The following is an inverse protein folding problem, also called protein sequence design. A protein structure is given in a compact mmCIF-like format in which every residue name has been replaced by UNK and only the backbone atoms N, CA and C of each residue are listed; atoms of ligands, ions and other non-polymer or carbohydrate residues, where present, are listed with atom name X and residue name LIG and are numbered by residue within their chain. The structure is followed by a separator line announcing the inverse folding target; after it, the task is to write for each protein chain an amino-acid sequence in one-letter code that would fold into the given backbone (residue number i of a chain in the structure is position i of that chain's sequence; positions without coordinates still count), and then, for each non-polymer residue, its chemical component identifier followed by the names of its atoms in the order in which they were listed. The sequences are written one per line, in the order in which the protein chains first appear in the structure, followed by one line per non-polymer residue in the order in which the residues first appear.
data_IF_003758657837
#
_entry.id   IF_003758657837
#
_cell.length_a   1.000
_cell.length_b   1.000
_cell.length_c   1.000
_cell.angle_alpha   90.00
_cell.angle_beta   90.00
_cell.angle_gamma   90.00
#
_symmetry.space_group_name_H-M   'P 1'
#
loop_
_entity.id
_entity.type
_entity.pdbx_description
1 polymer ?
#
# COMPACT_ATOMS: atom_id res chain seq x y z
N UNK A 1 -102.50 70.03 -53.74
CA UNK A 1 -102.63 67.96 -52.70
C UNK A 1 -101.30 67.86 -53.21
N UNK A 2 -100.98 67.52 -54.67
CA UNK A 2 -99.23 67.06 -54.78
C UNK A 2 -98.04 67.91 -53.83
N UNK A 3 -98.35 69.02 -53.65
CA UNK A 3 -96.86 69.16 -52.89
C UNK A 3 -96.75 69.17 -51.61
N UNK A 4 -97.70 68.60 -50.69
CA UNK A 4 -97.83 68.22 -49.43
C UNK A 4 -97.55 66.85 -48.89
N UNK A 5 -97.94 66.07 -50.36
CA UNK A 5 -97.77 64.82 -50.19
C UNK A 5 -95.99 64.74 -50.86
N UNK A 6 -95.56 65.47 -51.39
CA UNK A 6 -94.08 65.79 -51.51
C UNK A 6 -93.43 65.94 -50.81
N UNK A 7 -93.60 66.72 -50.33
CA UNK A 7 -92.67 67.59 -48.47
C UNK A 7 -92.68 66.40 -47.43
N UNK A 8 -93.92 65.98 -47.32
CA UNK A 8 -93.78 64.54 -45.77
C UNK A 8 -92.91 63.29 -46.78
N UNK A 9 -93.37 63.00 -47.87
CA UNK A 9 -92.43 61.80 -48.34
C UNK A 9 -90.79 62.04 -48.25
N UNK A 10 -90.85 63.35 -48.60
CA UNK A 10 -89.23 64.03 -48.55
C UNK A 10 -88.82 64.30 -46.74
N UNK A 11 -89.65 64.87 -45.89
CA UNK A 11 -89.57 64.44 -44.35
C UNK A 11 -89.44 62.96 -43.78
N UNK A 12 -90.19 62.12 -44.09
CA UNK A 12 -89.76 60.78 -44.43
C UNK A 12 -88.46 59.96 -44.68
N UNK A 13 -88.24 60.45 -45.58
CA UNK A 13 -87.40 60.12 -45.87
C UNK A 13 -85.85 60.89 -45.21
N UNK A 14 -85.79 62.00 -45.29
CA UNK A 14 -84.90 62.64 -44.42
C UNK A 14 -84.42 61.72 -43.00
N UNK A 15 -85.86 61.34 -42.17
CA UNK A 15 -85.94 60.90 -41.17
C UNK A 15 -85.41 59.72 -41.12
N UNK A 16 -85.57 59.00 -41.96
CA UNK A 16 -85.39 57.28 -42.20
C UNK A 16 -83.90 57.76 -42.74
N UNK A 17 -83.06 58.59 -43.58
CA UNK A 17 -81.58 58.67 -43.50
C UNK A 17 -81.00 59.22 -42.31
N UNK A 18 -81.46 59.90 -41.25
CA UNK A 18 -80.65 60.51 -40.12
C UNK A 18 -80.77 59.08 -39.18
N UNK A 19 -81.77 58.40 -39.21
CA UNK A 19 -81.95 57.60 -37.97
C UNK A 19 -81.14 56.27 -38.96
N UNK A 20 -80.74 55.67 -39.62
CA UNK A 20 -79.83 55.04 -40.44
C UNK A 20 -78.19 55.62 -40.40
N UNK A 21 -78.21 56.99 -40.19
CA UNK A 21 -76.70 57.75 -40.35
C UNK A 21 -76.33 57.49 -38.52
N UNK A 22 -77.66 57.72 -37.88
CA UNK A 22 -77.10 57.51 -36.41
C UNK A 22 -77.17 55.81 -36.16
N UNK A 23 -77.81 54.73 -36.57
CA UNK A 23 -77.44 53.70 -36.37
C UNK A 23 -76.18 53.27 -36.96
N UNK A 24 -75.50 53.89 -38.14
CA UNK A 24 -74.59 53.52 -38.96
C UNK A 24 -73.28 53.89 -37.51
N UNK A 25 -73.30 55.53 -36.90
CA UNK A 25 -72.25 55.82 -36.02
C UNK A 25 -72.18 55.12 -34.50
N UNK A 26 -73.30 54.60 -34.08
CA UNK A 26 -73.43 54.05 -32.94
C UNK A 26 -72.72 52.56 -32.77
N UNK A 27 -72.81 51.91 -34.20
CA UNK A 27 -72.48 50.59 -35.06
C UNK A 27 -71.60 50.41 -34.95
N UNK A 28 -70.73 51.38 -35.51
CA UNK A 28 -69.23 51.48 -36.03
C UNK A 28 -68.59 51.05 -34.11
N UNK A 29 -68.11 49.80 -34.51
CA UNK A 29 -67.58 49.21 -33.11
C UNK A 29 -66.36 49.93 -33.23
N UNK A 30 -66.38 50.49 -31.76
CA UNK A 30 -64.53 51.45 -31.48
C UNK A 30 -63.91 50.11 -31.37
N UNK A 31 -62.91 49.70 -32.52
CA UNK A 31 -62.11 48.62 -31.82
C UNK A 31 -61.02 48.64 -30.63
N UNK A 32 -60.61 47.86 -29.84
CA UNK A 32 -60.17 48.14 -28.61
C UNK A 32 -59.68 49.38 -28.18
N UNK A 33 -59.16 50.39 -27.50
CA UNK A 33 -58.65 51.44 -27.87
C UNK A 33 -57.67 50.90 -27.31
N UNK A 34 -56.23 51.85 -28.27
CA UNK A 34 -54.64 51.04 -28.45
C UNK A 34 -54.50 51.06 -26.89
N UNK A 35 -55.07 51.95 -26.44
CA UNK A 35 -54.24 52.04 -24.63
C UNK A 35 -54.55 50.82 -24.07
N UNK A 36 -55.67 49.61 -24.62
CA UNK A 36 -56.00 48.73 -23.57
C UNK A 36 -55.36 47.56 -23.86
N UNK A 37 -55.05 47.88 -25.60
CA UNK A 37 -53.99 46.72 -25.81
C UNK A 37 -52.92 46.89 -25.26
N UNK A 38 -52.06 47.98 -25.11
CA UNK A 38 -50.92 48.22 -24.89
C UNK A 38 -50.70 47.85 -23.21
N UNK A 39 -51.80 48.13 -22.79
CA UNK A 39 -52.07 47.76 -20.94
C UNK A 39 -51.75 46.43 -20.62
N UNK A 40 -52.72 45.66 -21.26
CA UNK A 40 -52.36 44.23 -21.49
C UNK A 40 -51.30 43.61 -21.90
N UNK A 41 -50.52 44.11 -23.13
CA UNK A 41 -49.16 43.74 -23.14
C UNK A 41 -48.11 44.44 -21.85
N UNK A 42 -48.06 45.20 -21.40
CA UNK A 42 -47.01 45.23 -20.03
C UNK A 42 -47.32 44.82 -19.02
N UNK A 43 -48.53 44.49 -18.97
CA UNK A 43 -49.22 43.33 -18.31
C UNK A 43 -48.53 41.78 -18.19
N UNK A 44 -48.65 41.43 -19.40
CA UNK A 44 -47.28 39.96 -20.06
C UNK A 44 -46.34 40.04 -20.03
N UNK A 45 -45.80 41.18 -20.26
CA UNK A 45 -44.33 41.40 -20.18
C UNK A 45 -43.56 41.52 -18.77
N UNK A 46 -44.81 41.84 -17.79
CA UNK A 46 -44.43 42.05 -16.55
C UNK A 46 -44.39 41.06 -16.05
N UNK A 47 -45.29 39.61 -16.30
CA UNK A 47 -45.62 38.42 -15.96
C UNK A 47 -44.25 37.77 -16.32
N UNK A 48 -43.60 37.93 -17.81
CA UNK A 48 -42.25 36.88 -18.15
C UNK A 48 -41.37 37.61 -17.80
N UNK A 49 -40.94 39.00 -17.86
CA UNK A 49 -40.34 39.53 -16.58
C UNK A 49 -39.91 38.48 -15.14
N UNK A 50 -40.96 38.77 -14.70
CA UNK A 50 -41.29 37.82 -13.66
C UNK A 50 -40.86 36.10 -13.59
N UNK A 51 -41.07 35.62 -14.20
CA UNK A 51 -40.92 34.22 -14.93
C UNK A 51 -39.01 34.17 -15.21
N UNK A 52 -38.99 35.06 -15.91
CA UNK A 52 -37.52 34.88 -16.40
C UNK A 52 -36.50 35.21 -14.99
N UNK A 53 -36.96 36.05 -14.25
CA UNK A 53 -36.42 36.30 -12.77
C UNK A 53 -36.06 34.60 -11.96
N UNK A 54 -37.02 34.23 -11.89
CA UNK A 54 -37.48 32.82 -11.02
C UNK A 54 -36.77 31.51 -11.94
N UNK A 55 -36.53 31.58 -13.44
CA UNK A 55 -35.82 30.53 -13.63
C UNK A 55 -34.61 30.95 -13.56
N UNK A 56 -33.78 32.27 -13.44
CA UNK A 56 -32.16 32.41 -13.47
C UNK A 56 -32.48 32.53 -11.76
N UNK A 57 -33.01 32.33 -10.92
CA UNK A 57 -32.89 32.09 -9.84
C UNK A 57 -32.60 30.78 -9.36
N UNK A 58 -33.52 29.75 -10.33
CA UNK A 58 -33.22 28.01 -10.30
C UNK A 58 -32.10 27.47 -10.73
N UNK A 59 -31.01 28.03 -11.29
CA UNK A 59 -29.48 27.81 -11.30
C UNK A 59 -28.67 28.12 -10.05
N UNK A 60 -29.35 29.16 -9.29
CA UNK A 60 -28.77 29.30 -7.85
C UNK A 60 -29.30 28.76 -6.72
N UNK A 61 -30.51 27.93 -6.86
CA UNK A 61 -31.21 27.13 -5.62
C UNK A 61 -31.05 26.00 -6.00
N UNK A 62 -30.42 24.98 -7.24
CA UNK A 62 -29.06 23.93 -6.94
C UNK A 62 -29.12 23.94 -5.97
N UNK A 63 -29.05 23.33 -4.54
CA UNK A 63 -28.20 23.65 -3.59
C UNK A 63 -26.34 22.44 -4.07
N UNK A 64 -25.54 23.47 -3.65
CA UNK A 64 -24.00 22.38 -3.55
C UNK A 64 -24.72 21.10 -3.35
N UNK A 65 -25.01 20.65 -4.46
CA UNK A 65 -24.82 19.37 -4.49
C UNK A 65 -23.02 18.70 -4.74
N UNK A 66 -22.85 18.85 -3.43
CA UNK A 66 -21.74 18.20 -3.04
C UNK A 66 -21.63 17.09 -4.33
N UNK A 67 -20.76 17.02 -5.50
CA UNK A 67 -20.77 16.38 -6.60
C UNK A 67 -19.82 15.24 -5.84
N UNK A 68 -20.66 13.49 -5.62
CA UNK A 68 -19.88 12.70 -5.30
C UNK A 68 -18.83 12.71 -6.23
N UNK A 69 -17.34 12.54 -5.84
CA UNK A 69 -16.55 12.33 -6.57
C UNK A 69 -16.32 11.11 -6.26
N UNK A 70 -16.01 10.27 -7.30
CA UNK A 70 -16.01 8.78 -6.93
C UNK A 70 -14.72 8.39 -6.65
N UNK A 71 -15.03 8.04 -5.50
CA UNK A 71 -13.94 8.02 -4.19
C UNK A 71 -12.60 7.12 -5.37
N UNK A 72 -11.76 7.69 -5.40
CA UNK A 72 -10.71 7.23 -6.63
C UNK A 72 -9.46 6.68 -5.55
N UNK A 73 -9.24 5.07 -5.41
CA UNK A 73 -7.93 4.51 -4.37
C UNK A 73 -7.15 5.61 -3.11
N UNK A 74 -6.57 6.59 -4.04
CA UNK A 74 -5.83 7.59 -3.74
C UNK A 74 -6.43 8.47 -2.23
N UNK A 75 -7.72 8.95 -2.51
CA UNK A 75 -8.39 9.50 -1.61
C UNK A 75 -8.74 8.90 -0.92
N UNK A 76 -9.13 7.38 -0.46
CA UNK A 76 -9.62 6.75 0.58
C UNK A 76 -8.00 6.47 1.60
N UNK A 77 -6.69 6.31 0.67
CA UNK A 77 -5.97 6.29 1.51
C UNK A 77 -5.41 7.67 2.10
N UNK A 78 -5.14 8.79 1.52
CA UNK A 78 -5.02 10.08 1.84
C UNK A 78 -6.00 10.44 3.41
N UNK A 79 -7.35 9.86 3.15
CA UNK A 79 -7.95 9.78 4.54
C UNK A 79 -7.98 8.74 5.27
N UNK A 80 -7.06 7.62 5.13
CA UNK A 80 -6.66 6.44 6.06
C UNK A 80 -5.53 7.12 6.81
N UNK A 81 -4.55 7.38 6.16
CA UNK A 81 -3.83 8.36 6.53
C UNK A 81 -3.74 9.87 7.85
N UNK A 82 -4.97 10.76 7.31
CA UNK A 82 -5.12 11.77 8.49
C UNK A 82 -5.81 11.12 9.18
N UNK A 83 -6.70 9.93 9.57
CA UNK A 83 -7.49 9.78 10.33
C UNK A 83 -6.15 8.66 10.92
N UNK A 84 -4.82 8.08 10.95
CA UNK A 84 -4.46 7.81 11.52
C UNK A 84 -3.48 8.44 12.38
N UNK A 85 -3.03 9.58 11.67
CA UNK A 85 -2.51 11.05 12.27
C UNK A 85 -2.88 11.49 13.24
N UNK A 86 -4.36 11.59 13.10
CA UNK A 86 -5.60 12.41 14.13
C UNK A 86 -5.89 11.38 15.36
N UNK A 87 -5.37 9.84 15.15
CA UNK A 87 -5.67 8.64 16.48
C UNK A 87 -4.19 9.39 17.02
N UNK A 88 -3.28 9.07 16.42
CA UNK A 88 -2.25 9.72 17.35
C UNK A 88 -2.18 10.84 18.04
N UNK A 89 -2.55 11.96 16.96
CA UNK A 89 -2.64 12.93 17.87
C UNK A 89 -3.24 12.92 19.22
N UNK A 90 -4.68 12.62 18.94
CA UNK A 90 -5.63 12.33 20.41
C UNK A 90 -4.74 10.91 21.57
N UNK A 91 -4.03 10.06 20.99
CA UNK A 91 -3.50 9.26 21.92
C UNK A 91 -2.14 10.23 22.92
N UNK A 92 -1.53 10.86 21.43
CA UNK A 92 -0.25 11.64 22.66
C UNK A 92 -0.68 12.92 23.33
N UNK A 93 -1.77 13.45 23.00
CA UNK A 93 -2.54 14.76 23.54
C UNK A 93 -2.88 13.79 25.26
N UNK A 94 -3.30 12.76 24.81
CA UNK A 94 -3.80 12.01 26.07
C UNK A 94 -2.96 11.66 27.05
N UNK A 95 -1.60 10.79 26.54
CA UNK A 95 -0.61 10.79 26.90
C UNK A 95 0.24 11.76 27.93
N UNK A 96 -0.05 12.91 27.32
CA UNK A 96 0.72 14.02 27.92
C UNK A 96 -0.07 14.97 28.96
N UNK A 97 -1.63 14.85 28.88
CA UNK A 97 -2.05 15.26 29.71
C UNK A 97 -2.18 14.63 30.89
N UNK A 98 -2.09 13.08 30.34
CA UNK A 98 -2.39 12.35 31.91
C UNK A 98 -0.86 12.45 32.81
N UNK A 99 0.59 12.24 32.18
CA UNK A 99 1.70 12.23 32.57
C UNK A 99 1.68 13.84 33.10
N UNK A 100 0.98 15.00 32.67
CA UNK A 100 0.94 16.30 33.14
C UNK A 100 0.37 16.61 34.96
N UNK A 101 -1.09 15.49 34.83
CA UNK A 101 -1.62 15.14 35.97
C UNK A 101 -1.10 14.66 37.13
N UNK A 102 -0.31 13.31 36.59
CA UNK A 102 0.46 12.44 37.76
C UNK A 102 1.69 13.36 37.67
N UNK A 103 2.19 13.86 37.48
CA UNK A 103 3.57 14.89 37.50
C UNK A 103 3.26 15.85 38.64
N UNK A 104 1.80 16.61 38.20
CA UNK A 104 0.74 17.37 39.51
C UNK A 104 0.96 16.59 40.72
N UNK A 105 0.40 15.39 40.95
CA UNK A 105 -0.32 14.92 42.21
C UNK A 105 0.87 14.17 42.64
N UNK A 106 2.04 14.32 41.95
CA UNK A 106 3.57 13.79 42.81
C UNK A 106 4.32 14.69 43.57
N UNK A 107 4.30 15.95 42.90
CA UNK A 107 4.80 17.35 43.20
C UNK A 107 3.76 18.04 44.42
N UNK A 108 2.32 17.83 44.44
CA UNK A 108 1.74 18.33 45.49
C UNK A 108 1.97 17.53 46.64
N UNK A 109 2.01 18.24 48.11
CA UNK A 109 2.19 18.03 49.00
C UNK A 109 1.61 17.22 49.90
N UNK A 110 1.41 16.19 50.19
CA UNK A 110 0.63 15.25 50.69
C UNK A 110 -0.67 15.77 52.01
N UNK A 111 -0.63 17.14 52.66
CA UNK A 111 -1.19 17.35 53.54
C UNK A 111 -2.69 18.05 52.80
N UNK A 112 -2.55 18.60 51.14
CA UNK A 112 -3.68 18.78 50.86
C UNK A 112 -4.43 18.10 50.11
N UNK A 113 -3.83 17.15 49.90
CA UNK A 113 -5.32 15.49 49.38
C UNK A 113 -5.92 14.97 49.74
N UNK A 114 -7.01 14.82 49.72
CA UNK A 114 -7.82 13.60 50.26
C UNK A 114 -6.84 12.31 49.90
N UNK A 115 -7.59 11.31 51.45
CA UNK A 115 -6.79 10.26 51.31
C UNK A 115 -7.04 9.04 49.95
N UNK A 116 -8.00 8.87 49.11
CA UNK A 116 -7.44 8.01 48.31
C UNK A 116 -6.49 8.71 47.57
N UNK A 117 -6.14 10.13 47.17
CA UNK A 117 -5.30 10.10 46.11
C UNK A 117 -4.11 10.04 46.50
N UNK A 118 -3.95 10.47 47.96
CA UNK A 118 -2.49 9.57 48.50
C UNK A 118 -2.41 8.65 48.35
N UNK A 119 -3.14 7.46 48.47
CA UNK A 119 -3.20 5.94 48.31
C UNK A 119 -2.85 5.93 46.60
N UNK A 120 -3.05 6.33 45.93
CA UNK A 120 -3.00 6.27 44.38
C UNK A 120 -1.45 6.66 44.25
N UNK A 121 -1.33 7.99 44.74
CA UNK A 121 0.27 8.54 44.61
C UNK A 121 0.83 7.58 45.13
N UNK A 122 1.05 7.02 46.42
CA UNK A 122 1.54 5.82 47.08
C UNK A 122 1.98 4.79 45.80
N UNK A 123 0.97 4.10 45.43
CA UNK A 123 0.84 3.18 44.33
C UNK A 123 1.60 3.40 43.44
N UNK A 124 1.33 4.58 42.53
CA UNK A 124 1.78 4.90 41.37
C UNK A 124 3.49 5.25 41.75
N UNK A 125 4.00 5.57 42.88
CA UNK A 125 5.50 5.85 43.14
C UNK A 125 6.27 4.31 43.62
N UNK A 126 5.56 3.78 44.27
CA UNK A 126 5.76 2.26 44.30
C UNK A 126 5.91 2.03 42.80
N UNK A 127 5.33 2.15 41.91
CA UNK A 127 5.33 1.44 40.80
C UNK A 127 6.37 1.53 39.93
N UNK A 128 6.65 3.07 40.03
CA UNK A 128 7.81 3.95 39.54
C UNK A 128 9.12 3.65 39.89
N UNK A 129 9.13 3.16 41.34
CA UNK A 129 10.89 2.38 42.06
C UNK A 129 10.94 1.32 41.64
N UNK A 130 9.94 0.36 41.26
CA UNK A 130 9.84 -0.97 40.64
C UNK A 130 10.54 -0.42 39.27
N UNK A 131 9.92 0.27 38.45
CA UNK A 131 10.32 0.27 37.34
C UNK A 131 11.94 1.14 36.75
N UNK A 132 11.97 1.95 37.86
CA UNK A 132 13.45 1.98 38.02
C UNK A 132 14.51 1.38 38.08
N UNK A 133 14.12 0.45 39.35
CA UNK A 133 14.75 -0.93 39.56
C UNK A 133 15.25 -1.83 38.44
N UNK A 134 14.30 -2.07 37.85
CA UNK A 134 13.73 -2.72 36.33
C UNK A 134 14.89 -2.18 35.11
N UNK A 135 14.51 -0.74 35.39
CA UNK A 135 15.72 0.04 34.06
C UNK A 135 17.33 -0.44 34.36
N UNK A 136 17.31 -0.25 35.63
CA UNK A 136 18.95 -0.42 35.85
C UNK A 136 19.64 -1.34 36.12
N UNK A 137 18.46 -2.74 35.76
CA UNK A 137 18.77 -3.92 35.81
C UNK A 137 19.18 -4.29 34.21
N UNK A 138 18.47 -3.84 33.53
CA UNK A 138 18.39 -3.71 31.92
C UNK A 138 19.81 -3.28 31.29
N UNK A 139 20.02 -1.80 32.15
CA UNK A 139 21.42 -1.31 31.67
C UNK A 139 22.43 -1.70 31.73
N UNK A 140 22.55 -2.99 33.07
CA UNK A 140 23.37 -3.71 33.70
C UNK A 140 23.31 -5.16 33.08
N UNK A 141 22.19 -5.65 32.55
CA UNK A 141 22.45 -6.80 31.42
C UNK A 141 23.10 -6.43 30.25
N UNK A 142 22.35 -5.10 29.90
CA UNK A 142 22.80 -4.81 28.58
C UNK A 142 25.14 -4.61 28.23
N UNK A 143 25.44 -3.76 29.86
CA UNK A 143 26.39 -3.82 29.76
C UNK A 143 27.03 -5.26 29.62
N UNK A 144 26.71 -6.65 30.61
CA UNK A 144 27.14 -7.50 30.26
C UNK A 144 27.21 -7.75 28.87
N UNK A 145 26.25 -8.24 28.26
CA UNK A 145 26.13 -8.62 27.04
C UNK A 145 27.31 -7.69 26.26
N UNK A 146 27.47 -6.69 26.07
CA UNK A 146 28.51 -6.11 25.53
C UNK A 146 29.95 -6.83 25.82
N UNK A 147 30.55 -6.54 27.28
CA UNK A 147 31.68 -7.13 27.38
C UNK A 147 31.45 -8.99 27.23
N UNK A 148 30.48 -9.42 26.69
CA UNK A 148 30.77 -11.18 26.55
C UNK A 148 30.78 -11.00 25.10
N UNK A 149 30.44 -10.44 24.11
CA UNK A 149 30.46 -10.17 22.89
C UNK A 149 32.04 -9.89 22.50
N UNK A 150 32.16 -8.78 23.10
CA UNK A 150 33.57 -8.84 23.17
C UNK A 150 34.85 -9.33 23.30
N UNK A 151 34.45 -10.36 24.57
CA UNK A 151 35.42 -11.63 24.71
C UNK A 151 35.03 -12.77 23.90
N UNK A 152 33.57 -12.96 23.71
CA UNK A 152 33.48 -13.97 22.32
C UNK A 152 34.65 -13.46 20.82
N UNK A 153 34.25 -12.39 20.53
CA UNK A 153 35.28 -11.74 19.04
C UNK A 153 36.87 -11.87 19.99
N UNK A 154 37.08 -11.78 20.74
CA UNK A 154 38.55 -11.54 21.14
C UNK A 154 39.10 -13.26 21.00
N UNK A 155 38.32 -14.60 21.64
CA UNK A 155 38.34 -15.59 21.67
C UNK A 155 38.52 -16.37 20.06
N UNK A 156 37.19 -15.99 19.10
CA UNK A 156 37.16 -16.30 17.66
C UNK A 156 38.55 -15.37 16.78
N UNK A 157 38.74 -14.31 17.11
CA UNK A 157 40.47 -13.97 16.51
C UNK A 157 41.30 -15.33 17.27
N UNK A 158 41.60 -15.13 18.17
CA UNK A 158 42.66 -16.24 18.86
C UNK A 158 42.44 -17.38 17.98
N UNK A 159 41.01 -18.11 18.10
CA UNK A 159 41.30 -19.22 17.21
C UNK A 159 41.10 -18.99 15.80
N UNK A 160 40.79 -18.26 14.78
CA UNK A 160 41.56 -17.43 13.58
C UNK A 160 42.65 -17.44 13.43
N UNK A 161 43.52 -16.90 14.37
CA UNK A 161 45.07 -16.61 14.45
C UNK A 161 45.83 -17.72 14.45
N UNK A 162 45.24 -19.02 15.04
CA UNK A 162 45.84 -20.35 15.47
C UNK A 162 45.83 -20.86 14.17
N UNK A 163 44.19 -21.13 13.68
CA UNK A 163 43.77 -22.11 12.07
C UNK A 163 44.69 -21.34 11.28
N UNK A 164 45.00 -20.44 11.03
CA UNK A 164 45.70 -19.34 9.81
C UNK A 164 47.39 -20.14 9.99
N UNK A 165 47.88 -19.79 11.39
CA UNK A 165 49.31 -20.35 11.43
C UNK A 165 49.55 -22.19 10.97
N UNK A 166 47.86 -23.09 11.84
CA UNK A 166 47.70 -24.29 11.08
C UNK A 166 48.06 -24.60 9.75
N UNK A 167 47.46 -23.47 9.19
CA UNK A 167 47.58 -23.57 7.63
C UNK A 167 48.67 -23.33 6.80
N UNK A 168 49.31 -22.22 7.42
CA UNK A 168 50.49 -21.80 7.10
C UNK A 168 51.74 -23.04 7.34
N UNK A 169 51.70 -23.79 8.59
CA UNK A 169 51.90 -24.69 8.74
C UNK A 169 52.21 -26.20 8.11
N UNK A 170 51.42 -26.19 7.45
CA UNK A 170 50.69 -27.17 6.49
C UNK A 170 51.36 -26.66 5.14
N UNK A 171 51.13 -25.86 4.71
CA UNK A 171 51.67 -24.83 2.88
C UNK A 171 53.16 -24.85 3.46
N UNK A 172 54.22 -24.72 4.60
CA UNK A 172 55.43 -25.68 4.32
C UNK A 172 55.81 -26.54 4.02
N UNK A 173 56.46 -26.87 2.91
CA UNK A 173 56.98 -28.11 2.64
C UNK A 173 56.91 -29.00 3.48
N UNK A 174 56.08 -30.10 3.82
CA UNK A 174 56.46 -31.26 4.82
C UNK A 174 57.22 -31.74 4.15
N UNK A 175 58.78 -31.42 5.25
CA UNK A 175 59.88 -32.62 4.58
C UNK A 175 59.52 -34.03 5.16
N UNK A 176 59.50 -34.48 3.50
CA UNK A 176 59.34 -35.93 2.96
C UNK A 176 60.05 -36.81 3.88
N UNK A 177 59.63 -36.88 5.24
CA UNK A 177 60.23 -37.72 6.14
C UNK A 177 58.73 -39.12 6.35
N UNK A 178 59.31 -40.15 5.85
CA UNK A 178 58.99 -41.26 5.87
C UNK A 178 57.83 -41.74 4.44
N UNK A 179 57.65 -41.43 3.76
CA UNK A 179 57.25 -41.74 2.24
C UNK A 179 58.12 -42.26 0.72
N UNK A 180 59.15 -42.96 1.03
CA UNK A 180 59.91 -43.25 -0.11
C UNK A 180 60.62 -44.64 0.16
N UNK A 181 60.42 -45.41 0.51
CA UNK A 181 60.91 -46.38 0.51
C UNK A 181 60.45 -47.14 -1.27
N UNK A 182 61.48 -47.81 -1.74
CA UNK A 182 61.60 -47.98 -3.17
C UNK A 182 60.58 -49.44 -3.52
N UNK A 183 60.02 -49.54 -2.33
CA UNK A 183 58.75 -49.97 -2.63
C UNK A 183 57.35 -49.82 -2.66
N UNK A 184 57.31 -48.86 -1.85
CA UNK A 184 56.35 -47.53 -1.83
C UNK A 184 56.27 -46.88 -3.01
N UNK A 185 57.18 -46.88 -3.92
CA UNK A 185 57.50 -46.04 -5.43
C UNK A 185 56.76 -47.09 -6.44
N UNK A 186 56.95 -48.31 -6.00
CA UNK A 186 56.69 -49.43 -7.32
C UNK A 186 55.03 -49.18 -6.96
N UNK A 187 54.52 -49.81 -5.34
CA UNK A 187 53.31 -49.71 -5.19
C UNK A 187 52.51 -48.80 -5.53
N UNK A 188 53.16 -47.21 -5.87
CA UNK A 188 51.67 -45.81 -6.46
C UNK A 188 52.21 -46.14 -7.94
N UNK A 189 53.06 -46.65 -8.30
CA UNK A 189 53.41 -46.79 -9.92
C UNK A 189 52.38 -47.99 -10.36
N UNK A 190 52.22 -48.93 -9.49
CA UNK A 190 51.40 -50.13 -9.61
C UNK A 190 50.03 -49.46 -9.63
N UNK A 191 49.32 -48.51 -8.76
CA UNK A 191 48.45 -48.19 -8.45
C UNK A 191 47.64 -47.03 -9.21
N UNK A 192 48.94 -46.04 -9.97
CA UNK A 192 48.31 -45.44 -10.94
C UNK A 192 48.46 -46.28 -12.27
N UNK A 193 49.08 -47.30 -12.87
CA UNK A 193 48.81 -47.86 -13.93
C UNK A 193 46.99 -48.44 -13.87
N UNK A 194 46.84 -49.31 -12.42
CA UNK A 194 44.92 -49.51 -11.94
C UNK A 194 44.22 -48.08 -12.48
N UNK A 195 44.38 -47.30 -12.14
CA UNK A 195 43.62 -45.65 -12.00
C UNK A 195 43.56 -45.81 -13.56
N UNK A 196 44.72 -45.81 -13.99
CA UNK A 196 44.72 -45.53 -16.00
C UNK A 196 43.98 -46.47 -16.51
N UNK A 197 43.89 -48.25 -16.12
CA UNK A 197 43.07 -49.41 -16.28
C UNK A 197 41.49 -48.80 -16.04
N UNK A 198 41.69 -48.29 -14.84
CA UNK A 198 39.79 -47.85 -14.77
C UNK A 198 38.94 -46.80 -15.03
N UNK A 199 40.04 -46.18 -15.78
CA UNK A 199 39.52 -45.02 -16.76
C UNK A 199 39.22 -45.13 -17.69
N UNK A 200 40.16 -46.35 -18.63
CA UNK A 200 40.40 -46.82 -19.89
C UNK A 200 38.84 -47.67 -20.10
N UNK A 201 38.61 -48.58 -18.85
CA UNK A 201 37.66 -49.70 -19.18
C UNK A 201 36.34 -48.82 -18.64
N UNK A 202 35.68 -47.87 -17.75
CA UNK A 202 34.88 -46.62 -17.87
C UNK A 202 34.70 -46.48 -19.28
N UNK A 203 35.94 -45.63 -19.69
CA UNK A 203 35.92 -45.28 -21.67
C UNK A 203 35.37 -46.09 -22.41
N UNK A 204 36.04 -47.09 -22.19
CA UNK A 204 35.52 -48.29 -23.71
C UNK A 204 34.34 -48.68 -23.05
N UNK A 205 33.81 -49.26 -22.25
CA UNK A 205 32.26 -49.55 -21.54
C UNK A 205 31.45 -48.30 -22.02
N UNK A 206 31.75 -46.98 -22.09
CA UNK A 206 30.83 -46.00 -21.86
C UNK A 206 31.05 -45.17 -23.92
N UNK A 207 32.12 -45.88 -24.15
CA UNK A 207 32.28 -45.45 -26.02
C UNK A 207 31.27 -45.70 -27.16
N UNK A 208 30.67 -45.24 -27.43
CA UNK A 208 29.77 -45.86 -28.70
C UNK A 208 30.13 -46.83 -29.61
N UNK A 209 31.06 -47.89 -29.51
CA UNK A 209 31.00 -49.15 -30.19
C UNK A 209 29.39 -49.17 -31.29
N UNK A 210 29.06 -49.19 -31.97
CA UNK A 210 27.85 -48.67 -32.71
C UNK A 210 27.33 -50.19 -32.91
N UNK A 211 27.61 -51.54 -32.07
CA UNK A 211 26.47 -52.84 -32.70
C UNK A 211 26.88 -53.62 -31.20
N UNK A 212 26.89 -52.70 -30.40
CA UNK A 212 26.90 -53.66 -28.62
C UNK A 212 25.34 -54.09 -28.57
N UNK A 213 24.63 -55.22 -28.45
CA UNK A 213 23.46 -55.25 -28.39
C UNK A 213 23.17 -56.03 -26.85
N UNK A 214 22.63 -54.81 -25.88
CA UNK A 214 22.37 -54.69 -24.59
C UNK A 214 21.72 -55.76 -24.16
N UNK A 215 20.57 -56.26 -25.00
CA UNK A 215 19.63 -57.44 -24.55
C UNK A 215 20.01 -58.82 -24.87
N UNK A 216 20.99 -59.22 -25.68
CA UNK A 216 21.43 -60.29 -25.73
C UNK A 216 22.57 -60.74 -24.77
N UNK A 217 23.58 -59.64 -24.24
CA UNK A 217 24.69 -59.70 -23.05
C UNK A 217 24.83 -58.75 -22.29
N UNK A 218 23.62 -58.43 -21.36
CA UNK A 218 24.08 -57.25 -19.95
C UNK A 218 24.33 -57.52 -19.37
N UNK A 219 25.08 -58.96 -18.66
CA UNK A 219 25.87 -59.16 -17.71
C UNK A 219 27.63 -58.77 -17.51
N UNK A 220 28.06 -58.64 -18.90
CA UNK A 220 28.99 -58.84 -19.12
C UNK A 220 29.86 -57.37 -19.11
N UNK A 221 29.67 -56.00 -19.67
CA UNK A 221 29.72 -55.04 -19.65
C UNK A 221 29.29 -53.96 -18.16
N UNK A 222 27.87 -54.69 -17.04
CA UNK A 222 27.47 -54.20 -16.15
C UNK A 222 28.99 -54.66 -14.86
N UNK A 223 29.29 -56.24 -15.59
CA UNK A 223 30.42 -56.37 -14.39
C UNK A 223 31.82 -55.51 -14.60
N UNK A 224 32.12 -55.14 -16.11
CA UNK A 224 33.34 -54.62 -16.07
C UNK A 224 32.72 -53.02 -15.55
N UNK A 225 31.62 -52.41 -15.64
CA UNK A 225 31.26 -51.49 -15.64
C UNK A 225 31.30 -51.42 -13.52
N UNK A 226 31.09 -52.36 -12.56
CA UNK A 226 31.58 -52.68 -10.92
C UNK A 226 32.60 -52.62 -11.52
N UNK A 227 33.57 -53.04 -11.61
CA UNK A 227 35.32 -52.79 -12.13
C UNK A 227 35.24 -51.55 -11.56
N UNK A 228 35.38 -50.57 -12.74
CA UNK A 228 35.58 -49.06 -12.96
C UNK A 228 34.74 -48.46 -12.00
N UNK A 229 33.67 -48.53 -11.02
CA UNK A 229 33.35 -48.16 -9.82
C UNK A 229 34.06 -47.92 -8.49
N UNK A 230 35.23 -48.89 -8.44
CA UNK A 230 36.26 -49.18 -7.06
C UNK A 230 37.13 -48.41 -7.29
N UNK A 231 37.41 -47.19 -6.19
CA UNK A 231 38.89 -46.27 -6.71
C UNK A 231 39.92 -47.27 -5.83
N UNK A 232 41.17 -47.23 -7.01
CA UNK A 232 42.42 -47.92 -6.10
C UNK A 232 43.10 -46.90 -5.22
N UNK A 233 42.99 -46.46 -4.08
CA UNK A 233 44.26 -45.46 -3.26
C UNK A 233 45.33 -46.54 -2.68
N UNK A 234 46.32 -45.74 -2.37
CA UNK A 234 47.12 -46.59 -1.37
C UNK A 234 46.99 -47.34 -0.20
N UNK A 235 45.75 -46.58 0.64
CA UNK A 235 45.22 -46.99 1.85
C UNK A 235 44.04 -48.07 1.96
N UNK A 236 43.64 -48.42 0.38
CA UNK A 236 43.04 -49.67 0.50
C UNK A 236 44.21 -51.25 0.16
N UNK A 237 44.85 -50.70 0.02
CA UNK A 237 45.88 -51.77 -0.29
C UNK A 237 47.16 -52.05 1.03
N UNK A 238 47.02 -51.29 2.04
CA UNK A 238 48.12 -51.23 3.42
C UNK A 238 47.21 -51.25 4.71
N UNK A 239 46.05 -51.00 4.64
CA UNK A 239 44.89 -51.42 5.74
C UNK A 239 44.64 -52.47 5.96
N UNK A 240 44.92 -54.04 5.03
CA UNK A 240 44.80 -55.43 4.98
C UNK A 240 46.13 -55.84 6.22
#
# INVERSE_FOLDING_TARGET
MAAFKSLRDISNSFEHELRRISRELFSTKVSEPFEDVVAKKIQDLSLFYSKLRLLQAKPLAVTPQVTECNKSEHTITEYGDTVMWKIIEHQVVKSLTQTHTIKKLITTPNNSLDPELVERKEKIVDQLTKFRQQESQLRHLEAVLKEKEEELKESQEKWHNVLCRLKESRKLPQVEENSSGPLYKKLKVLIDKMELMRWLISKLVTSRTGEYDWIADPHRRFKALALARQKHTIQNYTES
#
